data_IF_087238444811
#
_entry.id   IF_087238444811
#
_cell.length_a   1.000
_cell.length_b   1.000
_cell.length_c   1.000
_cell.angle_alpha   90.00
_cell.angle_beta   90.00
_cell.angle_gamma   90.00
#
_symmetry.space_group_name_H-M   'P 1'
#
loop_
_entity.id
_entity.type
_entity.pdbx_description
1 polymer ?
#
# COMPACT_ATOMS: atom_id res chain seq x y z
N UNK A 1 4.32 7.54 -5.01
CA UNK A 1 4.85 6.13 -3.69
C UNK A 1 3.55 7.19 -2.76
N UNK A 2 3.19 8.15 -2.40
CA UNK A 2 2.39 8.41 -1.32
C UNK A 2 0.75 7.59 -1.47
N UNK A 3 0.70 8.16 -2.87
CA UNK A 3 -0.96 7.09 -2.79
C UNK A 3 -1.11 5.28 -2.55
N UNK A 4 0.38 4.73 -3.13
CA UNK A 4 0.52 3.63 -2.97
C UNK A 4 0.37 3.06 -1.45
N UNK A 5 1.29 4.01 -0.71
CA UNK A 5 1.54 3.80 0.62
C UNK A 5 -0.05 3.97 1.25
N UNK A 6 -0.53 4.69 1.34
CA UNK A 6 -2.06 5.34 2.00
C UNK A 6 -2.92 3.87 1.64
N UNK A 7 -3.21 3.65 0.42
CA UNK A 7 -3.92 2.39 -0.41
C UNK A 7 -3.19 1.43 0.18
N UNK A 8 -2.47 0.79 0.87
CA UNK A 8 -1.79 0.05 1.51
C UNK A 8 -2.17 -0.04 2.92
N UNK A 9 -2.15 0.78 4.04
CA UNK A 9 -2.53 1.58 4.88
C UNK A 9 -3.92 1.14 5.10
N UNK A 10 -4.76 1.78 4.27
CA UNK A 10 -6.36 1.54 4.15
C UNK A 10 -6.52 0.12 4.30
N UNK A 11 -5.53 -0.70 3.51
CA UNK A 11 -5.88 -2.30 3.35
C UNK A 11 -5.54 -2.86 4.35
N UNK A 12 -4.61 -2.57 5.44
CA UNK A 12 -4.49 -3.04 7.15
C UNK A 12 -4.83 -2.40 7.93
N UNK A 13 -5.23 -3.60 8.92
CA UNK A 13 -5.83 -4.20 9.72
C UNK A 13 -5.14 -2.50 10.82
N UNK A 14 -5.66 -2.13 11.44
CA UNK A 14 -5.14 -1.15 12.72
C UNK A 14 -3.59 -1.58 13.40
N UNK A 15 -3.63 -2.59 13.91
CA UNK A 15 -2.43 -3.77 14.29
C UNK A 15 -1.37 -3.96 12.78
N UNK A 16 -1.58 -4.41 12.40
CA UNK A 16 -0.78 -4.18 10.87
C UNK A 16 -0.10 -2.89 10.16
N UNK A 17 -1.33 -1.84 10.11
CA UNK A 17 -0.75 -0.56 9.60
C UNK A 17 0.67 -0.24 10.77
N UNK A 18 -0.02 -0.34 11.86
CA UNK A 18 0.98 0.48 12.84
C UNK A 18 2.60 -0.36 12.90
N UNK A 19 2.58 -1.92 12.78
CA UNK A 19 3.32 -2.79 12.57
C UNK A 19 4.29 -2.11 11.34
N UNK A 20 3.83 -2.17 10.01
CA UNK A 20 4.26 -1.55 9.15
C UNK A 20 5.29 0.10 9.12
N UNK A 21 4.52 0.76 9.71
CA UNK A 21 4.69 2.32 9.98
C UNK A 21 6.30 2.08 11.09
N UNK A 22 6.15 1.38 11.42
CA UNK A 22 7.13 1.30 12.41
C UNK A 22 8.74 1.04 11.92
N UNK A 23 8.27 0.17 10.96
CA UNK A 23 9.74 -0.05 9.69
C UNK A 23 9.87 1.23 8.46
N UNK A 24 9.30 2.16 8.92
CA UNK A 24 9.01 3.23 8.15
C UNK A 24 10.53 4.42 8.49
N UNK A 25 11.08 4.55 7.45
CA UNK A 25 11.44 6.43 7.85
C UNK A 25 10.86 7.30 8.22
N UNK A 26 11.29 7.79 9.39
CA UNK A 26 10.39 8.79 10.21
C UNK A 26 9.31 10.02 9.36
N UNK A 27 9.87 10.43 7.98
CA UNK A 27 9.42 11.51 6.49
C UNK A 27 8.20 10.68 6.07
N UNK A 28 8.74 8.98 6.08
CA UNK A 28 8.37 8.55 4.78
C UNK A 28 6.79 8.04 5.76
N UNK A 29 6.74 7.76 6.61
CA UNK A 29 5.93 7.28 8.18
C UNK A 29 4.79 8.53 8.32
N UNK A 30 5.22 10.12 8.56
CA UNK A 30 4.40 11.11 8.39
C UNK A 30 3.62 11.08 6.96
N UNK A 31 4.08 10.87 5.82
CA UNK A 31 3.63 10.79 4.61
C UNK A 31 2.78 9.74 4.53
N UNK A 32 2.72 8.41 5.31
CA UNK A 32 1.97 7.67 5.22
C UNK A 32 0.92 7.11 6.52
N UNK A 33 1.04 8.33 7.18
CA UNK A 33 -0.33 8.76 8.28
C UNK A 33 -1.06 10.24 7.75
N UNK A 34 -0.14 10.63 6.59
CA UNK A 34 -1.41 11.90 6.30
C UNK A 34 -2.50 11.56 5.84
N UNK A 35 -3.47 12.43 6.28
CA UNK A 35 -4.46 12.74 5.71
C UNK A 35 -5.82 11.23 6.48
N UNK A 36 -5.04 10.27 7.16
CA UNK A 36 -5.91 9.49 7.60
C UNK A 36 -6.93 9.57 8.66
N UNK A 37 -7.79 8.85 8.56
CA UNK A 37 -9.44 9.21 9.15
C UNK A 37 -9.57 7.85 9.32
N UNK A 38 -9.47 7.26 10.74
CA UNK A 38 -9.98 6.08 11.42
C UNK A 38 -11.50 5.56 11.81
N UNK A 39 -12.20 6.97 11.45
CA UNK A 39 -13.62 6.32 11.44
C UNK A 39 -14.15 6.26 10.34
N UNK A 40 -13.61 5.90 9.05
CA UNK A 40 -13.87 5.68 8.09
C UNK A 40 -13.63 4.19 7.84
N UNK A 41 -14.69 3.41 7.61
CA UNK A 41 -14.40 2.23 7.84
C UNK A 41 -14.07 1.49 6.11
N UNK A 42 -13.05 0.41 6.22
CA UNK A 42 -12.55 -0.38 5.00
C UNK A 42 -13.78 -1.06 4.34
N UNK A 43 -13.05 -0.18 2.77
CA UNK A 43 -14.40 -0.81 1.94
C UNK A 43 -14.44 -2.20 1.49
N UNK A 44 -14.82 -2.76 1.14
CA UNK A 44 -14.98 -4.01 0.31
C UNK A 44 -13.30 -4.11 -0.45
N UNK A 45 -12.57 -5.16 -0.53
CA UNK A 45 -10.95 -4.96 -0.86
C UNK A 45 -10.87 -6.26 -2.00
N UNK A 46 -11.63 -5.62 -3.23
CA UNK A 46 -10.57 -6.07 -4.55
C UNK A 46 -9.29 -5.71 -5.26
N UNK A 47 -8.36 -6.28 -5.86
CA UNK A 47 -7.56 -5.83 -6.77
C UNK A 47 -7.74 -5.01 -8.06
N UNK A 48 -9.40 -4.98 -8.12
CA UNK A 48 -9.78 -4.00 -8.89
C UNK A 48 -9.92 -2.22 -8.29
N UNK A 49 -10.30 -3.13 -6.88
CA UNK A 49 -10.49 -1.28 -5.93
C UNK A 49 -9.54 -0.97 -5.70
N UNK A 50 -7.97 -1.76 -5.56
CA UNK A 50 -6.70 -0.97 -4.77
C UNK A 50 -6.12 -0.24 -5.78
N UNK A 51 -6.72 -0.87 -7.34
CA UNK A 51 -5.92 0.01 -8.62
C UNK A 51 -6.85 1.57 -8.41
N UNK A 52 -8.18 0.77 -8.62
CA UNK A 52 -9.06 2.18 -8.61
C UNK A 52 -8.64 3.56 -7.59
N UNK A 53 -8.25 2.90 -6.07
CA UNK A 53 -8.33 3.95 -4.97
C UNK A 53 -6.62 4.53 -5.59
N UNK A 54 -5.37 4.11 -5.87
CA UNK A 54 -4.93 4.69 -6.40
C UNK A 54 -4.60 5.66 -7.52
N UNK A 55 -5.50 5.37 -8.57
CA UNK A 55 -5.61 5.92 -9.44
C UNK A 55 -6.60 6.95 -8.86
N UNK A 56 -7.44 7.19 -8.48
CA UNK A 56 -8.12 8.67 -7.96
C UNK A 56 -7.17 9.45 -6.78
N UNK A 57 -6.24 9.11 -6.45
CA UNK A 57 -6.09 9.72 -5.76
C UNK A 57 -4.81 10.73 -6.83
N UNK A 58 -4.51 10.52 -7.82
CA UNK A 58 -3.42 11.04 -9.06
C UNK A 58 -4.68 12.03 -9.83
N UNK A 59 -5.76 12.07 -9.69
CA UNK A 59 -6.70 12.90 -10.73
C UNK A 59 -6.54 12.24 -12.24
N UNK A 60 -6.84 12.71 -13.06
CA UNK A 60 -6.61 12.15 -14.67
C UNK A 60 -5.20 12.86 -15.08
N UNK A 61 -4.63 11.83 -15.23
CA UNK A 61 -3.16 11.45 -15.54
C UNK A 61 -3.38 10.44 -16.92
N UNK A 62 -3.55 10.64 -18.13
CA UNK A 62 -2.81 9.06 -18.86
C UNK A 62 -1.80 9.26 -19.53
N UNK A 63 -0.39 9.61 -19.01
CA UNK A 63 0.93 9.64 -18.89
C UNK A 63 1.45 8.63 -18.06
N UNK A 64 0.34 8.04 -16.99
CA UNK A 64 1.09 7.25 -15.78
C UNK A 64 0.25 6.00 -16.00
N UNK A 65 1.80 4.92 -16.06
CA UNK A 65 1.31 3.46 -15.96
C UNK A 65 1.32 3.25 -14.25
N UNK A 66 -0.20 2.96 -13.86
CA UNK A 66 -0.16 2.69 -12.42
C UNK A 66 0.08 1.65 -11.84
N UNK A 67 0.39 0.08 -12.98
CA UNK A 67 0.91 -1.00 -12.46
C UNK A 67 2.22 -0.87 -12.56
N UNK A 68 2.92 -0.43 -13.05
CA UNK A 68 4.38 0.15 -13.01
C UNK A 68 4.65 1.33 -11.64
N UNK A 69 3.81 1.76 -11.26
CA UNK A 69 4.06 2.61 -10.35
C UNK A 69 3.53 2.00 -8.87
N UNK A 70 2.88 0.98 -8.76
CA UNK A 70 2.33 0.34 -7.77
C UNK A 70 3.08 -0.61 -7.79
N UNK A 71 3.89 -1.45 -8.72
CA UNK A 71 5.16 -2.19 -8.55
C UNK A 71 6.15 -1.41 -8.11
N UNK A 72 6.93 -0.63 -8.36
CA UNK A 72 7.77 0.35 -8.14
C UNK A 72 8.06 0.48 -6.68
N UNK A 73 6.94 0.47 -6.24
CA UNK A 73 6.77 1.18 -4.69
C UNK A 73 6.76 -0.22 -3.74
N UNK A 74 6.06 -1.27 -4.03
CA UNK A 74 6.32 -2.88 -3.17
C UNK A 74 7.65 -3.36 -3.82
N UNK A 75 8.40 -3.37 -4.84
CA UNK A 75 9.31 -3.40 -4.68
C UNK A 75 10.73 -2.69 -3.85
N UNK A 76 10.17 -1.78 -3.64
CA UNK A 76 11.22 -0.43 -2.53
C UNK A 76 10.60 -0.79 -0.84
N UNK A 77 9.14 -1.48 -0.67
CA UNK A 77 9.33 -1.93 0.11
C UNK A 77 9.55 -3.22 0.71
N UNK A 78 9.75 -4.24 -0.37
CA UNK A 78 10.28 -5.66 -0.10
C UNK A 78 11.70 -5.99 -0.04
N UNK A 79 12.42 -4.46 -0.14
CA UNK A 79 13.70 -4.03 -0.24
C UNK A 79 14.25 -3.20 1.19
N UNK A 80 13.35 -2.92 2.11
CA UNK A 80 13.90 -1.91 2.73
C UNK A 80 13.12 -2.87 3.95
N UNK A 81 12.05 -3.39 4.28
CA UNK A 81 11.19 -3.60 5.53
C UNK A 81 11.45 -4.96 5.79
N UNK A 82 11.47 -5.60 6.76
CA UNK A 82 12.27 -6.68 7.26
C UNK A 82 10.89 -8.15 5.85
N UNK A 83 11.64 -8.57 6.49
CA UNK A 83 10.76 -9.87 5.80
C UNK A 83 9.57 -10.87 6.07
N UNK A 84 9.81 -10.54 7.47
CA UNK A 84 8.66 -11.36 8.77
C UNK A 84 7.04 -10.15 7.96
N UNK A 85 7.87 -9.13 8.29
CA UNK A 85 6.76 -7.91 8.00
C UNK A 85 6.01 -7.65 6.29
N UNK A 86 6.55 -8.27 5.30
CA UNK A 86 6.17 -8.08 4.33
C UNK A 86 5.62 -9.25 4.05
N UNK A 87 6.09 -10.32 4.97
CA UNK A 87 4.99 -11.52 4.52
C UNK A 87 3.26 -10.90 5.37
N UNK A 88 3.81 -10.60 6.20
CA UNK A 88 2.20 -9.87 7.34
C UNK A 88 1.15 -9.38 6.23
N UNK A 89 1.96 -8.44 5.45
CA UNK A 89 1.39 -7.34 4.46
C UNK A 89 0.79 -7.90 3.01
N UNK A 90 1.59 -8.93 2.82
CA UNK A 90 1.13 -9.82 1.70
C UNK A 90 0.47 -10.55 2.26
N UNK A 91 0.25 -11.19 3.17
CA UNK A 91 -0.83 -12.04 3.51
C UNK A 91 -2.64 -11.11 4.18
N UNK A 92 -2.41 -10.12 4.08
CA UNK A 92 -3.33 -9.25 4.42
C UNK A 92 -3.99 -8.88 3.10
N UNK A 93 -3.31 -8.97 2.23
CA UNK A 93 -4.33 -8.86 0.72
C UNK A 93 -4.11 -10.10 -0.08
N UNK A 94 -5.60 -9.79 -0.71
CA UNK A 94 -6.42 -11.02 -1.55
C UNK A 94 -5.41 -11.76 -2.83
N UNK A 95 -5.47 -13.12 -3.23
CA UNK A 95 -5.00 -13.49 -3.42
C UNK A 95 -4.30 -12.87 -4.69
N UNK A 96 -4.88 -12.19 -5.48
CA UNK A 96 -4.67 -11.19 -6.76
C UNK A 96 -3.95 -10.01 -6.62
N UNK A 97 -4.15 -9.61 -5.27
CA UNK A 97 -3.11 -8.16 -4.94
C UNK A 97 -2.03 -8.85 -4.57
N UNK A 98 -1.04 -9.75 -4.27
CA UNK A 98 -0.21 -10.57 -3.73
C UNK A 98 0.75 -10.67 -5.29
N UNK A 99 0.36 -10.83 -6.04
CA UNK A 99 0.78 -10.61 -7.70
C UNK A 99 2.07 -9.91 -7.85
N UNK A 100 1.41 -8.62 -7.77
CA UNK A 100 1.83 -7.26 -7.66
C UNK A 100 3.09 -7.15 -6.86
N UNK A 101 3.65 -7.66 -5.72
CA UNK A 101 4.53 -7.86 -5.39
C UNK A 101 5.44 -8.44 -5.86
N UNK A 102 6.80 -8.43 -6.16
CA UNK A 102 8.40 -8.73 -6.81
C UNK A 102 7.55 -10.57 -6.40
N UNK A 103 7.62 -11.45 -7.64
CA UNK A 103 8.10 -12.60 -7.36
C UNK A 103 9.71 -13.16 -7.34
N UNK A 104 10.32 -13.63 -6.10
CA UNK A 104 11.36 -13.97 -6.08
C UNK A 104 12.09 -15.08 -6.93
#
# INVERSE_FOLDING_TARGET
>A
MRSVLHTVRDWLSPAEMADLSAQLPVLVRGIYFEGWNPAVPAHERTKRDFIISVRNSFGYDEEIDFDVAISAVFKLLDRHISHGEIVQVRNSMKKSLRKLWPVD
#
